data_IF_131879549888
#
_entry.id   IF_131879549888
#
_cell.length_a   1.000
_cell.length_b   1.000
_cell.length_c   1.000
_cell.angle_alpha   90.00
_cell.angle_beta   90.00
_cell.angle_gamma   90.00
#
_symmetry.space_group_name_H-M   'P 1'
#
loop_
_entity.id
_entity.type
_entity.pdbx_description
1 polymer ?
#
# COMPACT_ATOMS: atom_id res chain seq x y z
N UNK A 1 -10.18 31.59 8.57
CA UNK A 1 -8.95 32.22 8.37
C UNK A 1 -8.79 30.25 7.53
N UNK A 2 -8.92 30.67 6.29
CA UNK A 2 -8.87 29.44 5.35
C UNK A 2 -8.99 27.82 5.74
N UNK A 3 -10.20 27.21 5.63
CA UNK A 3 -10.46 25.85 5.17
C UNK A 3 -9.76 25.39 3.98
N UNK A 4 -8.15 24.99 3.98
CA UNK A 4 -7.97 24.41 2.84
C UNK A 4 -8.26 23.48 2.31
N UNK A 5 -8.83 23.61 0.80
CA UNK A 5 -9.53 22.70 0.12
C UNK A 5 -8.62 21.22 0.50
N UNK A 6 -9.56 20.59 1.33
CA UNK A 6 -9.27 19.18 1.49
C UNK A 6 -10.43 18.28 0.46
N UNK A 7 -9.75 18.04 -0.82
CA UNK A 7 -10.51 17.92 -1.35
C UNK A 7 -11.41 16.31 -1.73
N UNK A 8 -10.50 15.54 -0.53
CA UNK A 8 -10.75 13.92 -0.59
C UNK A 8 -11.92 13.92 0.67
N UNK A 9 -12.93 13.42 0.32
CA UNK A 9 -13.79 13.25 1.19
C UNK A 9 -13.58 11.88 2.23
N UNK A 10 -14.32 11.61 2.82
CA UNK A 10 -14.08 10.07 3.91
C UNK A 10 -14.05 8.98 3.33
N UNK A 11 -14.99 9.40 2.51
CA UNK A 11 -15.12 7.85 1.14
C UNK A 11 -13.65 7.40 0.16
N UNK A 12 -13.31 8.38 0.19
CA UNK A 12 -12.06 8.27 -0.56
C UNK A 12 -10.35 8.10 -0.10
N UNK A 13 -10.60 8.34 1.16
CA UNK A 13 -9.41 7.91 2.52
C UNK A 13 -9.64 6.68 3.03
N UNK A 14 -10.97 6.11 3.38
CA UNK A 14 -10.95 4.20 3.82
C UNK A 14 -11.01 3.31 1.97
N UNK A 15 -11.27 4.05 0.50
CA UNK A 15 -11.04 3.56 -0.75
C UNK A 15 -9.67 3.41 -0.25
N UNK A 16 -8.46 4.35 0.30
CA UNK A 16 -7.11 4.64 -0.18
C UNK A 16 -6.56 3.49 1.31
N UNK A 17 -7.18 3.25 2.02
CA UNK A 17 -6.84 2.34 3.10
C UNK A 17 -7.00 1.38 2.76
N UNK A 18 -7.80 0.71 2.50
CA UNK A 18 -8.44 -1.25 1.68
C UNK A 18 -7.95 -1.21 0.67
N UNK A 19 -7.29 -0.18 -0.11
CA UNK A 19 -5.93 -0.32 -1.32
C UNK A 19 -5.28 -0.80 -0.73
N UNK A 20 -4.14 0.13 0.18
CA UNK A 20 -2.76 0.17 1.09
C UNK A 20 -3.04 -1.36 1.56
N UNK A 21 -4.24 -1.97 2.56
CA UNK A 21 -4.26 -2.79 2.82
C UNK A 21 -4.37 -3.93 1.89
N UNK A 22 -5.04 -4.38 0.49
CA UNK A 22 -4.71 -5.03 -0.15
C UNK A 22 -3.18 -5.23 -0.45
N UNK A 23 -2.54 -4.50 -1.40
CA UNK A 23 -1.32 -3.95 -1.08
C UNK A 23 -0.50 -4.54 -0.44
N UNK A 24 -0.58 -4.34 0.55
CA UNK A 24 0.64 -4.93 1.71
C UNK A 24 0.18 -6.65 1.85
N UNK A 25 -0.91 -7.09 1.71
CA UNK A 25 -1.09 -8.42 1.73
C UNK A 25 -1.25 -8.84 0.14
N UNK A 26 -0.99 -8.49 -0.69
CA UNK A 26 -0.28 -8.69 -2.15
C UNK A 26 0.83 -8.80 -2.01
N UNK A 27 1.99 -7.98 -1.44
CA UNK A 27 3.58 -8.07 -1.29
C UNK A 27 3.66 -9.17 -0.20
N UNK A 28 3.12 -9.38 0.84
CA UNK A 28 3.73 -10.60 1.66
C UNK A 28 3.28 -11.94 0.83
N UNK A 29 2.00 -12.23 0.07
CA UNK A 29 2.24 -13.39 -0.48
C UNK A 29 2.76 -13.32 -1.58
N UNK A 30 3.72 -12.15 -2.67
CA UNK A 30 4.14 -12.61 -3.40
C UNK A 30 5.78 -13.18 -2.95
N UNK A 31 6.14 -12.27 -1.30
CA UNK A 31 7.79 -12.91 -1.03
C UNK A 31 7.23 -14.60 -0.19
N UNK A 32 6.22 -14.66 -0.25
CA UNK A 32 6.03 -16.04 0.22
C UNK A 32 5.94 -17.25 -0.87
N UNK A 33 5.63 -16.72 -1.88
CA UNK A 33 5.47 -17.69 -3.28
C UNK A 33 7.08 -17.23 -3.57
N UNK A 34 7.69 -16.61 -3.45
CA UNK A 34 9.28 -16.56 -4.43
C UNK A 34 9.99 -17.44 -3.43
N UNK A 35 10.06 -17.42 -1.69
CA UNK A 35 10.39 -18.04 -0.48
C UNK A 35 10.56 -19.66 -1.04
N UNK A 36 9.11 -19.90 -0.82
CA UNK A 36 8.49 -21.66 -1.17
C UNK A 36 9.02 -21.95 -2.42
N UNK A 37 9.65 -21.45 -3.82
CA UNK A 37 9.48 -21.39 -5.08
C UNK A 37 10.85 -21.76 -4.99
N UNK A 38 11.55 -21.34 -4.34
CA UNK A 38 13.13 -21.02 -4.49
C UNK A 38 13.52 -20.03 -5.19
N UNK A 39 12.33 -19.07 -5.88
CA UNK A 39 12.90 -17.89 -6.50
C UNK A 39 14.12 -17.61 -6.36
N UNK A 40 14.89 -17.11 -7.08
CA UNK A 40 16.20 -16.36 -7.25
C UNK A 40 16.53 -14.77 -6.25
N UNK A 41 17.07 -14.15 -5.45
CA UNK A 41 16.90 -12.84 -4.60
C UNK A 41 16.28 -11.60 -5.57
N UNK A 42 16.96 -11.48 -6.74
CA UNK A 42 16.28 -10.86 -7.25
C UNK A 42 14.54 -10.71 -7.90
N UNK A 43 14.34 -11.52 -7.44
CA UNK A 43 12.66 -11.11 -7.77
C UNK A 43 12.20 -10.72 -7.03
N UNK A 44 12.89 -10.35 -5.75
CA UNK A 44 12.14 -10.12 -4.21
C UNK A 44 11.88 -8.17 -5.00
N UNK A 45 12.62 -8.05 -5.87
CA UNK A 45 12.29 -6.13 -6.19
C UNK A 45 10.80 -6.15 -6.49
N UNK A 46 10.19 -7.25 -7.09
CA UNK A 46 8.84 -7.79 -7.43
C UNK A 46 7.91 -6.77 -5.86
N UNK A 47 8.13 -7.57 -5.04
CA UNK A 47 7.66 -6.80 -4.13
C UNK A 47 7.33 -5.55 -3.63
N UNK A 48 8.70 -5.15 -3.71
CA UNK A 48 8.79 -3.65 -3.57
C UNK A 48 7.39 -2.50 -4.04
N UNK A 49 7.12 -3.02 -5.08
CA UNK A 49 5.88 -2.04 -5.74
C UNK A 49 4.52 -1.89 -4.95
N UNK A 50 4.02 -3.33 -4.52
CA UNK A 50 3.03 -3.94 -3.50
C UNK A 50 3.12 -2.99 -2.21
N UNK A 51 4.59 -3.52 -1.81
CA UNK A 51 4.81 -2.96 -0.16
C UNK A 51 4.65 -1.22 -0.25
N UNK A 52 5.32 -0.59 -1.12
CA UNK A 52 5.07 0.76 -1.47
C UNK A 52 3.69 0.74 -1.95
N UNK A 53 3.18 0.68 -2.67
CA UNK A 53 1.54 1.36 -2.51
C UNK A 53 0.72 0.82 -1.38
N UNK A 54 0.94 -0.16 -0.59
CA UNK A 54 0.50 -0.40 1.10
C UNK A 54 0.95 0.16 2.12
N UNK A 55 2.01 0.90 1.90
CA UNK A 55 2.50 2.25 3.04
C UNK A 55 2.11 3.55 2.70
N UNK A 56 1.93 3.49 1.31
CA UNK A 56 1.60 4.98 0.87
C UNK A 56 -0.10 4.95 1.61
N UNK A 57 -0.54 3.72 0.88
CA UNK A 57 -2.13 3.43 1.73
C UNK A 57 -2.41 4.18 2.95
N UNK A 58 -1.80 3.29 3.61
CA UNK A 58 -1.48 3.47 5.03
C UNK A 58 -0.96 4.82 5.56
N UNK A 59 -0.21 5.47 5.48
CA UNK A 59 0.01 7.11 5.72
C UNK A 59 -0.79 7.90 5.11
N UNK A 60 -1.23 7.98 3.85
CA UNK A 60 -2.52 9.04 3.26
C UNK A 60 -3.75 8.67 4.02
N UNK A 61 -3.73 7.74 4.95
CA UNK A 61 -4.95 7.31 5.98
C UNK A 61 -4.52 8.00 7.21
N UNK A 62 -3.56 7.58 7.84
CA UNK A 62 -2.89 8.45 8.98
C UNK A 62 -3.43 9.69 8.93
N UNK A 63 -2.50 10.33 8.20
CA UNK A 63 -2.48 12.24 7.67
C UNK A 63 -4.20 12.63 7.34
N UNK A 64 -4.43 13.42 8.05
CA UNK A 64 -5.81 14.29 7.96
C UNK A 64 -5.75 15.18 7.10
N UNK A 65 -5.20 14.86 5.87
CA UNK A 65 -5.60 15.66 4.40
C UNK A 65 -6.93 15.86 4.08
#
# INVERSE_FOLDING_TARGET
MNAGVANIGPRERRRRLIVGAIMLAVGVAVVAALIIGGGGRGWIVLAVVPFWIGALGLIQARERT
#
